data_IF_557498701960
#
_entry.id   IF_557498701960
#
_cell.length_a   1.000
_cell.length_b   1.000
_cell.length_c   1.000
_cell.angle_alpha   90.00
_cell.angle_beta   90.00
_cell.angle_gamma   90.00
#
_symmetry.space_group_name_H-M   'P 1'
#
loop_
_entity.id
_entity.type
_entity.pdbx_description
1 polymer ?
#
# COMPACT_ATOMS: atom_id res chain seq x y z
N UNK A 1 -22.27 30.27 10.35
CA UNK A 1 -22.72 28.91 9.61
C UNK A 1 -20.97 29.05 9.02
N UNK A 2 -20.22 27.83 9.21
CA UNK A 2 -18.98 27.30 8.90
C UNK A 2 -19.09 26.84 7.73
N UNK A 3 -18.90 27.63 6.14
CA UNK A 3 -18.62 26.87 4.79
C UNK A 3 -17.61 25.77 5.14
N UNK A 4 -18.44 24.50 5.19
CA UNK A 4 -17.65 23.11 4.97
C UNK A 4 -17.00 23.03 3.34
N UNK A 5 -16.14 24.01 2.91
CA UNK A 5 -15.41 23.86 1.64
C UNK A 5 -15.30 22.27 1.69
N UNK A 6 -15.45 21.49 1.12
CA UNK A 6 -14.70 20.19 0.52
C UNK A 6 -13.79 20.65 -0.46
N UNK A 7 -13.12 20.92 0.41
CA UNK A 7 -11.67 20.81 -0.65
C UNK A 7 -11.01 19.43 -0.84
N UNK A 8 -10.95 19.50 -2.25
CA UNK A 8 -10.49 18.36 -2.60
C UNK A 8 -9.77 17.24 -2.56
N UNK A 9 -9.91 15.97 -1.53
CA UNK A 9 -9.23 15.01 -1.12
C UNK A 9 -7.39 15.20 -1.63
N UNK A 10 -6.64 15.05 -1.03
CA UNK A 10 -5.09 15.07 -0.95
C UNK A 10 -4.88 13.92 -2.45
N UNK A 11 -4.17 14.29 -2.73
CA UNK A 11 -3.69 13.05 -3.67
C UNK A 11 -3.32 11.56 -3.39
N UNK A 12 -2.47 12.38 -1.81
CA UNK A 12 -2.61 10.96 -1.06
C UNK A 12 -3.38 10.13 -0.28
N UNK A 13 -4.67 11.25 0.02
CA UNK A 13 -5.48 10.70 0.25
C UNK A 13 -6.57 9.88 -0.55
N UNK A 14 -6.61 10.21 -1.95
CA UNK A 14 -7.07 9.60 -3.23
C UNK A 14 -5.92 8.60 -3.07
N UNK A 15 -5.15 8.25 -3.14
CA UNK A 15 -3.91 6.97 -3.51
C UNK A 15 -4.18 6.25 -2.35
N UNK A 16 -4.51 6.28 -1.22
CA UNK A 16 -4.99 5.79 -0.03
C UNK A 16 -6.39 4.52 -0.37
N UNK A 17 -7.23 5.78 -0.51
CA UNK A 17 -8.70 5.40 -0.93
C UNK A 17 -8.33 4.22 -2.14
N UNK A 18 -7.89 4.76 -2.98
CA UNK A 18 -8.02 3.62 -3.85
C UNK A 18 -7.29 1.97 -3.40
N UNK A 19 -6.03 2.46 -2.91
CA UNK A 19 -5.45 1.27 -2.52
C UNK A 19 -6.23 0.47 -1.54
N UNK A 20 -7.15 0.97 -0.77
CA UNK A 20 -7.92 0.57 0.02
C UNK A 20 -9.03 -0.34 -0.74
N UNK A 21 -9.67 0.41 -2.10
CA UNK A 21 -10.38 -0.21 -2.76
C UNK A 21 -9.70 -1.62 -3.22
N UNK A 22 -8.51 -1.07 -3.97
CA UNK A 22 -7.94 -2.51 -4.56
C UNK A 22 -7.64 -3.91 -3.31
N UNK A 23 -7.62 -3.10 -1.93
CA UNK A 23 -7.69 -4.25 -1.03
C UNK A 23 -8.92 -5.12 -0.86
N UNK A 24 -10.48 -4.68 -0.50
CA UNK A 24 -11.42 -5.32 -1.04
C UNK A 24 -11.69 -5.69 -1.37
N UNK A 25 -10.66 -5.20 -3.20
CA UNK A 25 -11.09 -6.38 -4.37
C UNK A 25 -10.57 -7.68 -4.36
N UNK A 26 -9.52 -7.34 -3.47
CA UNK A 26 -8.26 -8.61 -3.73
C UNK A 26 -8.56 -9.61 -2.82
N UNK A 27 -9.96 -9.35 -1.96
CA UNK A 27 -10.23 -10.26 -1.00
C UNK A 27 -11.29 -11.44 -1.57
N UNK A 28 -11.50 -11.26 -2.61
CA UNK A 28 -12.04 -11.87 -3.48
C UNK A 28 -11.68 -13.16 -4.58
N UNK A 29 -10.12 -12.58 -4.62
CA UNK A 29 -9.36 -13.05 -4.91
C UNK A 29 -8.54 -14.08 -4.27
N UNK A 30 -8.64 -13.97 -2.87
CA UNK A 30 -8.18 -14.51 -1.38
C UNK A 30 -9.10 -15.80 -1.35
N UNK A 31 -10.44 -15.24 -1.34
CA UNK A 31 -11.57 -16.40 -1.26
C UNK A 31 -11.74 -17.49 -2.40
N UNK A 32 -11.10 -16.90 -3.73
CA UNK A 32 -10.88 -18.04 -4.58
C UNK A 32 -10.40 -18.69 -4.33
N UNK A 33 -8.85 -18.76 -3.36
CA UNK A 33 -7.58 -19.92 -2.97
C UNK A 33 -8.28 -20.80 -2.07
N UNK A 34 -9.28 -20.23 -1.49
CA UNK A 34 -10.06 -21.19 -0.07
C UNK A 34 -11.58 -21.82 -0.45
N UNK A 35 -12.12 -21.09 -1.78
CA UNK A 35 -13.31 -22.09 -2.27
C UNK A 35 -12.78 -22.96 -3.36
N UNK A 36 -12.27 -22.58 -4.24
CA UNK A 36 -11.74 -23.02 -5.54
C UNK A 36 -10.25 -23.47 -5.85
N UNK A 37 -9.56 -23.99 -4.95
CA UNK A 37 -8.28 -23.86 -5.34
C UNK A 37 -7.88 -24.38 -6.96
N UNK A 38 -8.28 -25.28 -7.27
CA UNK A 38 -7.99 -25.68 -8.89
C UNK A 38 -8.32 -24.55 -10.21
N UNK A 39 -8.98 -23.54 -9.30
CA UNK A 39 -9.86 -22.68 -10.24
C UNK A 39 -8.36 -21.47 -10.38
N UNK A 40 -8.12 -21.31 -9.03
CA UNK A 40 -6.54 -20.45 -8.90
C UNK A 40 -5.55 -20.79 -9.52
N UNK A 41 -5.65 -22.05 -9.30
CA UNK A 41 -4.16 -22.73 -9.89
C UNK A 41 -4.51 -22.30 -11.59
N UNK A 42 -5.62 -23.01 -12.06
CA UNK A 42 -5.97 -22.47 -13.61
C UNK A 42 -5.24 -21.04 -13.97
N UNK A 43 -5.75 -19.90 -13.11
CA UNK A 43 -5.31 -18.79 -13.77
C UNK A 43 -4.15 -18.28 -13.34
N UNK A 44 -3.44 -19.06 -12.65
CA UNK A 44 -1.73 -19.31 -12.51
C UNK A 44 -1.36 -18.79 -11.15
N UNK A 45 -2.42 -18.74 -10.30
CA UNK A 45 -1.82 -18.49 -8.64
C UNK A 45 -1.31 -19.43 -8.37
N UNK A 46 -0.08 -19.96 -7.51
CA UNK A 46 0.81 -20.61 -6.92
C UNK A 46 1.06 -20.52 -5.56
N UNK A 47 0.65 -19.89 -5.00
CA UNK A 47 0.68 -19.26 -3.59
C UNK A 47 -0.84 -18.81 -2.84
N UNK A 48 -1.79 -19.13 -2.14
CA UNK A 48 -2.46 -18.89 -1.56
C UNK A 48 -2.53 -17.70 -0.34
N UNK A 49 -1.08 -17.90 0.37
CA UNK A 49 -0.86 -17.10 1.26
C UNK A 49 -0.04 -16.32 0.70
N UNK A 50 0.45 -15.69 0.14
CA UNK A 50 0.99 -14.69 -0.31
C UNK A 50 0.32 -13.92 -0.99
N UNK A 51 -1.36 -14.49 -1.74
CA UNK A 51 -2.69 -13.58 -2.12
C UNK A 51 -3.08 -13.23 -1.05
N UNK A 52 -3.20 -13.60 0.33
CA UNK A 52 -3.56 -13.24 1.72
C UNK A 52 -2.50 -11.88 1.89
N UNK A 53 -1.34 -12.41 1.83
CA UNK A 53 -0.15 -11.49 2.25
C UNK A 53 -0.60 -10.12 1.63
N UNK A 54 -0.81 -9.75 0.32
CA UNK A 54 -1.26 -8.85 -0.65
C UNK A 54 -2.42 -8.27 -0.45
N UNK A 55 -3.44 -9.31 -0.24
CA UNK A 55 -4.78 -8.23 0.35
C UNK A 55 -4.62 -7.59 1.68
N UNK A 56 -3.88 -8.53 2.52
CA UNK A 56 -3.81 -7.68 3.83
C UNK A 56 -3.06 -6.53 3.60
N UNK A 57 -2.07 -6.46 3.00
CA UNK A 57 -1.06 -5.47 3.40
C UNK A 57 -1.70 -4.48 2.39
N UNK A 58 -2.61 -4.68 0.99
CA UNK A 58 -2.92 -3.39 0.83
C UNK A 58 -3.83 -2.79 1.51
N UNK A 59 -4.74 -3.67 2.26
CA UNK A 59 -5.97 -3.35 3.14
C UNK A 59 -5.25 -1.97 4.20
N UNK A 60 -4.41 -2.68 4.60
CA UNK A 60 -3.55 -1.97 5.81
C UNK A 60 -2.77 -0.65 5.46
N UNK A 61 -1.99 -0.59 4.10
CA UNK A 61 -1.26 0.44 3.52
C UNK A 61 -2.24 1.40 3.04
N UNK A 62 -3.16 1.24 2.47
CA UNK A 62 -4.11 1.97 1.86
C UNK A 62 -4.81 2.97 3.03
N UNK A 63 -5.05 2.25 4.29
CA UNK A 63 -5.69 2.58 5.57
C UNK A 63 -4.74 3.53 6.19
N UNK A 64 -3.47 2.95 6.12
CA UNK A 64 -2.49 4.42 6.79
C UNK A 64 -2.03 5.19 5.57
N UNK A 65 -1.94 4.87 4.58
CA UNK A 65 -1.83 6.23 3.84
C UNK A 65 -3.26 7.05 3.57
N UNK A 66 -4.26 6.55 4.13
CA UNK A 66 -5.37 7.49 4.04
C UNK A 66 -5.40 8.65 5.61
N UNK A 67 -4.70 7.76 6.20
CA UNK A 67 -4.70 7.83 7.87
C UNK A 67 -3.33 9.16 7.90
N UNK A 68 -2.51 9.11 7.34
CA UNK A 68 -1.35 9.62 6.89
C UNK A 68 -1.53 11.24 6.18
N UNK A 69 -2.77 11.19 5.20
CA UNK A 69 -3.09 12.07 4.26
C UNK A 69 -3.94 13.06 4.86
N UNK A 70 -5.15 12.21 5.84
CA UNK A 70 -5.55 13.27 6.90
C UNK A 70 -5.06 14.17 8.23
N UNK A 71 -3.85 13.16 8.62
CA UNK A 71 -3.14 13.53 9.43
C UNK A 71 -2.27 14.68 8.91
N UNK A 72 -1.54 14.35 8.43
CA UNK A 72 -0.25 15.25 7.88
C UNK A 72 -1.08 16.36 6.49
N UNK A 73 -2.06 17.31 6.55
CA UNK A 73 -2.14 17.58 4.63
C UNK A 73 -0.92 18.51 4.17
N UNK A 74 -0.46 19.04 5.37
CA UNK A 74 0.93 19.50 4.86
C UNK A 74 2.22 18.81 4.87
N UNK A 75 2.07 17.82 4.37
CA UNK A 75 3.32 16.81 4.63
C UNK A 75 3.92 16.94 3.61
N UNK A 76 5.40 17.05 3.47
CA UNK A 76 6.39 16.98 2.40
C UNK A 76 6.20 16.74 0.95
N UNK A 77 5.92 17.15 -0.51
CA UNK A 77 5.86 16.74 -1.34
C UNK A 77 6.51 15.53 -1.88
N UNK A 78 7.76 15.25 -1.10
CA UNK A 78 8.26 14.22 -1.65
C UNK A 78 8.11 13.22 -0.29
N UNK A 79 7.91 13.16 0.90
CA UNK A 79 7.17 12.06 1.61
C UNK A 79 5.71 12.02 1.45
N UNK A 80 5.12 12.38 1.27
CA UNK A 80 3.41 12.01 0.35
C UNK A 80 3.95 11.23 -0.86
N UNK A 81 4.61 11.62 -1.72
CA UNK A 81 4.98 11.08 -3.29
C UNK A 81 5.69 9.99 -2.82
N UNK A 82 6.42 9.48 -1.78
CA UNK A 82 7.15 8.01 -1.41
C UNK A 82 6.17 7.49 -0.74
N UNK A 83 5.83 8.02 0.20
CA UNK A 83 4.09 6.88 0.80
C UNK A 83 3.35 6.53 -0.22
N UNK A 84 2.82 7.40 -1.39
CA UNK A 84 1.96 6.53 -2.46
C UNK A 84 2.77 5.58 -3.24
N UNK A 85 4.06 5.83 -3.36
CA UNK A 85 4.84 4.70 -3.82
C UNK A 85 5.14 3.39 -3.14
N UNK A 86 5.76 3.85 -2.39
CA UNK A 86 5.75 2.76 -1.43
C UNK A 86 4.39 1.70 -0.93
N UNK A 87 3.24 2.30 -0.67
CA UNK A 87 2.16 1.67 -0.50
C UNK A 87 1.28 0.90 -1.52
N UNK A 88 2.23 1.12 -2.93
CA UNK A 88 1.81 0.13 -3.95
C UNK A 88 2.40 -0.74 -3.91
N UNK A 89 3.94 -0.51 -4.09
CA UNK A 89 5.08 -1.19 -4.92
C UNK A 89 4.91 -2.38 -3.71
N UNK A 90 5.16 -2.41 -2.35
CA UNK A 90 5.46 -2.71 -1.17
C UNK A 90 4.25 -4.28 -0.91
N UNK A 91 3.28 -3.80 -1.28
CA UNK A 91 2.04 -5.08 -0.96
C UNK A 91 2.31 -5.54 -2.10
N UNK A 92 2.26 -5.17 -3.49
CA UNK A 92 2.69 -5.52 -4.79
C UNK A 92 3.87 -6.88 -5.50
N UNK A 93 4.80 -6.85 -4.52
CA UNK A 93 5.60 -7.49 -4.23
C UNK A 93 5.35 -9.14 -4.26
N UNK A 94 4.02 -9.26 -3.12
CA UNK A 94 3.36 -10.17 -2.93
C UNK A 94 2.52 -11.17 -3.96
N UNK A 95 1.94 -10.24 -4.95
CA UNK A 95 0.73 -10.69 -5.86
C UNK A 95 2.08 -11.15 -6.71
N UNK A 96 3.31 -10.72 -7.33
CA UNK A 96 4.24 -11.33 -7.61
C UNK A 96 4.81 -12.94 -7.35
N UNK A 97 4.82 -12.19 -5.91
CA UNK A 97 5.32 -14.07 -5.30
C UNK A 97 4.24 -15.25 -5.40
N UNK A 98 2.80 -14.55 -5.64
CA UNK A 98 1.45 -15.67 -5.44
C UNK A 98 1.35 -16.44 -7.28
N UNK A 99 2.24 -15.51 -7.74
CA UNK A 99 1.77 -16.33 -9.10
C UNK A 99 3.56 -16.95 -9.87
N UNK A 100 4.61 -16.09 -9.18
CA UNK A 100 5.85 -16.87 -9.33
C UNK A 100 6.74 -17.09 -7.78
N UNK A 101 6.66 -18.23 -6.85
CA UNK A 101 7.31 -18.09 -5.39
C UNK A 101 8.52 -18.50 -5.62
N UNK A 102 9.42 -18.46 -6.78
CA UNK A 102 10.70 -18.43 -7.16
C UNK A 102 11.41 -17.65 -7.47
N UNK A 103 10.27 -16.02 -7.27
CA UNK A 103 10.94 -14.80 -7.72
C UNK A 103 11.73 -14.36 -7.21
N UNK A 104 11.63 -14.70 -5.85
CA UNK A 104 12.55 -14.47 -4.29
C UNK A 104 14.06 -14.81 -4.89
N UNK A 105 14.17 -15.83 -5.94
CA UNK A 105 15.56 -16.05 -5.55
C UNK A 105 16.22 -15.36 -6.96
N UNK A 106 15.68 -14.51 -7.49
CA UNK A 106 16.24 -13.56 -8.65
C UNK A 106 16.49 -12.32 -7.82
N UNK A 107 17.83 -12.04 -7.80
CA UNK A 107 18.41 -10.60 -7.51
C UNK A 107 17.69 -9.41 -7.86
N UNK A 108 17.17 -9.08 -9.28
CA UNK A 108 16.36 -7.79 -9.09
C UNK A 108 15.26 -7.73 -8.05
N UNK A 109 14.25 -9.27 -8.29
CA UNK A 109 12.93 -9.17 -7.50
C UNK A 109 13.58 -8.85 -5.72
N UNK A 110 14.75 -9.02 -5.34
CA UNK A 110 15.17 -8.66 -4.11
C UNK A 110 15.24 -7.37 -3.54
N UNK A 111 16.29 -7.06 -4.92
CA UNK A 111 16.66 -5.55 -4.78
C UNK A 111 15.70 -4.51 -4.81
N UNK A 112 14.40 -4.82 -6.17
CA UNK A 112 13.35 -4.06 -5.93
C UNK A 112 12.07 -4.40 -4.91
N UNK A 113 12.13 -5.04 -3.99
CA UNK A 113 11.45 -5.36 -2.69
C UNK A 113 12.58 -4.36 -1.44
N UNK A 114 13.62 -4.61 -1.58
CA UNK A 114 14.07 -3.58 -0.50
C UNK A 114 13.87 -2.21 -0.69
N UNK A 115 13.94 -1.87 -2.28
CA UNK A 115 13.54 -0.46 -2.68
C UNK A 115 12.53 0.27 -2.07
N UNK A 116 11.19 -0.90 -2.16
CA UNK A 116 9.82 -0.88 -1.58
C UNK A 116 10.20 -0.34 -0.75
N UNK A 117 10.67 -1.23 0.91
CA UNK A 117 10.65 -0.64 1.71
C UNK A 117 11.23 0.58 2.36
N UNK A 118 12.60 0.61 1.48
CA UNK A 118 13.52 1.92 2.00
C UNK A 118 12.46 3.04 1.61
N UNK A 119 11.73 2.98 0.48
CA UNK A 119 10.54 3.99 -0.33
C UNK A 119 9.51 4.19 1.04
N UNK A 120 8.88 3.27 1.19
CA UNK A 120 8.01 3.08 2.11
C UNK A 120 8.09 3.47 3.68
N UNK A 121 9.49 3.26 3.83
CA UNK A 121 10.27 4.11 5.35
C UNK A 121 10.51 5.56 5.02
N UNK A 122 10.84 6.06 4.13
CA UNK A 122 11.05 7.42 3.68
C UNK A 122 9.78 8.39 3.64
N UNK A 123 8.97 7.45 3.26
CA UNK A 123 7.08 8.38 3.18
C UNK A 123 6.63 8.22 4.51
N UNK A 124 6.80 7.07 5.16
CA UNK A 124 6.17 7.50 6.65
C UNK A 124 6.91 8.32 7.40
N UNK A 125 8.51 7.84 7.67
CA UNK A 125 8.87 9.10 8.38
C UNK A 125 8.86 10.73 8.04
N UNK A 126 9.46 10.90 7.10
CA UNK A 126 8.51 11.98 6.16
C UNK A 126 7.19 12.68 6.94
N UNK A 127 6.36 11.88 6.96
CA UNK A 127 4.97 12.57 7.26
C UNK A 127 4.83 12.71 8.90
N UNK A 128 5.91 11.85 9.19
CA UNK A 128 5.87 11.93 11.16
C UNK A 128 6.61 13.05 11.32
N UNK A 129 7.62 13.63 10.95
CA UNK A 129 8.59 14.71 10.35
C UNK A 129 7.90 15.84 10.46
N UNK A 130 6.87 15.55 9.59
CA UNK A 130 5.63 16.75 8.97
C UNK A 130 5.05 17.26 10.12
N UNK A 131 4.28 16.15 10.92
CA UNK A 131 3.57 16.10 12.19
C UNK A 131 4.26 16.71 13.37
N UNK A 132 5.64 16.28 13.69
CA UNK A 132 6.17 16.69 14.79
C UNK A 132 6.53 18.24 14.78
N UNK A 133 7.07 18.38 13.52
CA UNK A 133 7.80 20.21 13.44
C UNK A 133 6.37 20.60 13.98
N UNK A 134 5.09 20.85 13.29
CA UNK A 134 3.87 21.34 13.37
C UNK A 134 3.42 21.28 14.93
N UNK A 135 3.55 19.88 15.84
CA UNK A 135 3.52 19.99 17.28
C UNK A 135 4.35 21.10 17.75
N UNK A 136 5.55 21.12 17.34
CA UNK A 136 6.31 21.76 18.44
C UNK A 136 6.65 23.29 18.13
N UNK A 137 6.09 23.77 16.46
CA UNK A 137 5.48 25.31 16.58
C UNK A 137 4.27 25.71 17.43
N UNK A 138 3.12 24.95 17.76
CA UNK A 138 2.26 25.30 18.40
C UNK A 138 2.53 25.47 19.96
#
# INVERSE_FOLDING_TARGET
MTRIVHDRPSRLVTSGMVELAAGALTGWVYALTHTQPERAEAIGIRSGERVRQWHLDLVMMGSATVAAGLAAPDASKVAAGALAVGAWTNPSAFLWLALDPKAYAKPTFRAASVASFVVTTIGFTGVVASVVRRRLAA
#
